data_IF_406391020433
#
_entry.id   IF_406391020433
#
_cell.length_a   1.000
_cell.length_b   1.000
_cell.length_c   1.000
_cell.angle_alpha   90.00
_cell.angle_beta   90.00
_cell.angle_gamma   90.00
#
_symmetry.space_group_name_H-M   'P 1'
#
loop_
_entity.id
_entity.type
_entity.pdbx_description
1 polymer ?
#
# COMPACT_ATOMS: atom_id res chain seq x y z
N UNK A 1 -23.75 38.30 26.06
CA UNK A 1 -24.14 36.98 25.10
C UNK A 1 -23.31 37.34 24.42
N UNK A 2 -22.08 36.52 24.18
CA UNK A 2 -20.96 36.08 23.00
C UNK A 2 -21.34 35.37 21.91
N UNK A 3 -21.20 35.91 21.24
CA UNK A 3 -21.93 35.12 19.90
C UNK A 3 -20.52 34.62 19.99
N UNK A 4 -20.14 33.02 19.54
CA UNK A 4 -19.13 32.12 19.47
C UNK A 4 -19.17 32.10 18.10
N UNK A 5 -19.06 33.18 17.08
CA UNK A 5 -18.63 32.78 15.63
C UNK A 5 -17.42 31.50 15.63
N UNK A 6 -17.82 30.01 15.83
CA UNK A 6 -17.30 28.72 15.19
C UNK A 6 -16.91 29.25 13.86
N UNK A 7 -15.77 29.71 13.27
CA UNK A 7 -15.41 29.73 12.06
C UNK A 7 -15.40 28.06 11.52
N UNK A 8 -16.24 27.64 11.26
CA UNK A 8 -16.47 26.92 9.88
C UNK A 8 -14.90 26.96 9.19
N UNK A 9 -13.49 26.65 9.70
CA UNK A 9 -12.83 26.88 9.18
C UNK A 9 -12.82 25.09 8.13
N UNK A 10 -13.98 25.62 6.88
CA UNK A 10 -13.96 24.35 6.25
C UNK A 10 -12.62 23.98 5.37
N UNK A 11 -11.80 22.86 6.06
CA UNK A 11 -10.79 22.45 5.82
C UNK A 11 -11.14 22.10 4.28
N UNK A 12 -11.07 22.55 3.64
CA UNK A 12 -11.68 22.54 1.70
C UNK A 12 -9.77 21.66 1.93
N UNK A 13 -9.42 20.56 2.07
CA UNK A 13 -8.39 19.65 1.49
C UNK A 13 -9.17 19.54 0.09
N UNK A 14 -8.08 20.35 -0.98
CA UNK A 14 -8.14 20.38 -2.11
C UNK A 14 -8.30 18.78 -2.81
N UNK A 15 -9.75 18.60 -3.49
CA UNK A 15 -9.78 17.12 -3.80
C UNK A 15 -8.89 16.12 -4.06
N UNK A 16 -7.82 16.81 -4.69
CA UNK A 16 -6.40 16.45 -5.73
C UNK A 16 -5.24 15.68 -4.08
N UNK A 17 -5.42 16.56 -3.37
CA UNK A 17 -4.85 16.37 -2.01
C UNK A 17 -5.52 14.87 -1.46
N UNK A 18 -6.39 15.65 -1.41
CA UNK A 18 -6.84 14.28 -0.59
C UNK A 18 -7.03 12.86 -1.24
N UNK A 19 -7.22 12.90 -2.52
CA UNK A 19 -6.98 11.71 -3.23
C UNK A 19 -5.84 11.13 -2.89
N UNK A 20 -4.61 12.18 -3.60
CA UNK A 20 -3.15 11.52 -2.93
C UNK A 20 -2.66 11.32 -1.55
N UNK A 21 -3.66 11.64 -0.96
CA UNK A 21 -3.71 11.43 0.68
C UNK A 21 -4.12 9.43 0.69
N UNK A 22 -5.34 9.49 0.44
CA UNK A 22 -5.67 8.09 0.26
C UNK A 22 -4.96 7.06 -0.62
N UNK A 23 -4.36 7.81 -1.45
CA UNK A 23 -3.71 6.61 -2.26
C UNK A 23 -2.09 5.90 -1.92
N UNK A 24 -1.90 7.02 -0.81
CA UNK A 24 -0.39 7.33 -0.57
C UNK A 24 -1.12 5.45 0.69
N UNK A 25 -1.84 5.83 1.61
CA UNK A 25 -2.35 5.22 2.75
C UNK A 25 -2.64 3.52 1.89
N UNK A 26 -3.39 3.80 1.07
CA UNK A 26 -3.77 2.78 0.27
C UNK A 26 -2.28 2.08 0.01
N UNK A 27 -1.63 2.50 -0.25
CA UNK A 27 -0.20 2.05 -1.38
C UNK A 27 1.02 0.98 0.47
N UNK A 28 0.57 2.00 1.38
CA UNK A 28 1.37 1.59 2.64
C UNK A 28 0.95 0.61 3.04
N UNK A 29 -0.68 0.22 2.89
CA UNK A 29 -1.53 -1.40 3.35
C UNK A 29 -1.27 -2.30 2.76
N UNK A 30 -1.29 -2.08 1.24
CA UNK A 30 -0.24 -2.84 0.25
C UNK A 30 0.92 -3.16 0.23
N UNK A 31 1.67 -2.77 0.86
CA UNK A 31 2.89 -3.23 1.40
C UNK A 31 3.18 -4.54 2.28
N UNK A 32 2.35 -3.67 3.16
CA UNK A 32 2.04 -4.36 4.05
C UNK A 32 1.54 -6.06 4.30
N UNK A 33 0.23 -6.10 3.19
CA UNK A 33 -0.41 -6.94 2.79
C UNK A 33 0.76 -8.09 2.19
N UNK A 34 1.63 -7.00 0.78
CA UNK A 34 2.44 -7.95 0.05
C UNK A 34 3.23 -8.70 1.02
N UNK A 35 4.27 -7.61 2.23
CA UNK A 35 4.92 -8.59 2.81
C UNK A 35 4.42 -9.53 3.89
N UNK A 36 3.12 -9.12 4.36
CA UNK A 36 2.71 -10.47 5.27
C UNK A 36 2.36 -12.00 4.41
N UNK A 37 1.52 -11.96 3.08
CA UNK A 37 1.59 -13.13 2.41
C UNK A 37 3.07 -13.58 1.85
N UNK A 38 3.87 -12.73 1.51
CA UNK A 38 5.29 -13.21 1.40
C UNK A 38 5.93 -13.87 2.94
N UNK A 39 5.81 -13.69 3.80
CA UNK A 39 6.48 -13.87 5.06
C UNK A 39 5.47 -15.53 5.34
N UNK A 40 4.34 -15.61 4.98
CA UNK A 40 3.18 -17.12 4.95
C UNK A 40 3.60 -17.57 4.14
N UNK A 41 3.60 -17.04 2.89
CA UNK A 41 4.63 -18.32 1.78
C UNK A 41 5.76 -18.69 1.66
N UNK A 42 6.83 -17.81 2.47
CA UNK A 42 8.09 -18.60 2.41
C UNK A 42 7.89 -19.17 3.54
N UNK A 43 7.14 -19.21 4.84
CA UNK A 43 7.18 -20.54 5.55
C UNK A 43 6.22 -21.43 5.19
N UNK A 44 5.40 -21.25 3.88
CA UNK A 44 4.87 -22.53 3.60
C UNK A 44 5.57 -23.05 2.80
N UNK A 45 6.59 -22.77 2.05
CA UNK A 45 8.12 -23.57 1.64
C UNK A 45 8.62 -24.87 2.35
N UNK A 46 9.06 -24.46 3.72
CA UNK A 46 9.74 -25.36 4.82
C UNK A 46 8.50 -26.20 5.06
N UNK A 47 7.60 -25.61 5.52
CA UNK A 47 6.43 -26.50 6.08
C UNK A 47 6.11 -27.88 4.72
N UNK A 48 5.73 -27.53 4.11
CA UNK A 48 5.63 -28.64 2.90
C UNK A 48 6.83 -29.11 2.29
N UNK A 49 8.36 -28.61 2.31
CA UNK A 49 9.23 -29.53 2.48
C UNK A 49 9.44 -30.66 3.16
N UNK A 50 9.32 -30.23 4.60
CA UNK A 50 9.36 -30.96 5.79
C UNK A 50 7.94 -32.19 5.52
N UNK A 51 6.97 -31.77 5.08
CA UNK A 51 5.79 -32.54 5.04
C UNK A 51 6.35 -33.62 4.15
N UNK A 52 6.97 -33.62 2.92
CA UNK A 52 7.46 -33.96 1.58
C UNK A 52 6.81 -33.87 0.36
N UNK A 53 5.85 -32.95 0.48
CA UNK A 53 4.87 -32.26 -0.50
C UNK A 53 5.67 -30.96 -1.29
N UNK A 54 6.84 -31.42 -2.23
CA UNK A 54 7.53 -30.90 -3.02
C UNK A 54 6.51 -30.22 -4.01
N UNK A 55 5.65 -30.35 -4.31
CA UNK A 55 4.44 -29.70 -5.59
C UNK A 55 3.75 -28.71 -4.68
N UNK A 56 3.48 -28.44 -3.27
CA UNK A 56 3.07 -27.44 -2.84
C UNK A 56 3.92 -26.83 -2.15
N UNK A 57 5.42 -26.99 -1.95
CA UNK A 57 6.20 -26.30 -1.82
C UNK A 57 6.52 -25.18 -3.02
N UNK A 58 6.92 -26.27 -4.13
CA UNK A 58 7.20 -25.17 -5.33
C UNK A 58 5.95 -24.10 -5.42
N UNK A 59 4.94 -24.11 -5.43
CA UNK A 59 3.60 -23.68 -5.30
C UNK A 59 3.87 -22.07 -4.47
N UNK A 60 3.93 -22.58 -2.77
CA UNK A 60 4.55 -21.36 -2.36
C UNK A 60 5.81 -20.61 -2.43
N UNK A 61 6.96 -21.27 -3.13
CA UNK A 61 7.47 -20.50 -3.82
C UNK A 61 7.61 -19.28 -4.99
N UNK A 62 6.72 -19.65 -5.66
CA UNK A 62 6.31 -19.10 -7.02
C UNK A 62 5.01 -17.81 -6.19
N UNK A 63 4.31 -18.21 -5.31
CA UNK A 63 3.97 -17.29 -5.01
C UNK A 63 4.43 -16.20 -4.23
N UNK A 64 5.41 -16.28 -3.38
CA UNK A 64 6.48 -15.72 -2.75
C UNK A 64 7.24 -14.40 -3.94
N UNK A 65 7.56 -15.00 -5.29
CA UNK A 65 8.31 -14.95 -6.42
C UNK A 65 7.11 -13.75 -6.56
N UNK A 66 5.93 -14.61 -6.98
CA UNK A 66 4.82 -12.98 -7.83
C UNK A 66 4.79 -11.62 -6.81
N UNK A 67 4.51 -12.08 -5.33
CA UNK A 67 4.45 -10.72 -4.55
C UNK A 67 6.02 -10.17 -4.79
N UNK A 68 7.34 -10.55 -4.60
CA UNK A 68 8.07 -9.42 -4.95
C UNK A 68 7.71 -8.78 -5.90
N UNK A 69 7.38 -9.22 -7.28
CA UNK A 69 7.16 -8.55 -8.96
C UNK A 69 5.71 -7.94 -8.15
N UNK A 70 4.88 -7.82 -7.17
CA UNK A 70 3.90 -6.66 -7.12
C UNK A 70 4.76 -5.69 -6.29
N UNK A 71 5.51 -5.86 -5.54
CA UNK A 71 6.43 -4.62 -4.44
C UNK A 71 6.60 -3.22 -5.57
N UNK A 72 6.93 -3.75 -6.26
CA UNK A 72 7.33 -2.95 -8.11
C UNK A 72 6.53 -2.18 -8.67
N UNK A 73 5.13 -2.78 -8.27
CA UNK A 73 3.77 -2.20 -8.88
C UNK A 73 3.10 -1.17 -7.69
N UNK A 74 3.08 -1.64 -6.60
CA UNK A 74 2.55 -0.98 -5.45
C UNK A 74 3.38 0.32 -5.01
N UNK A 75 4.92 0.44 -4.97
CA UNK A 75 6.13 0.97 -5.12
C UNK A 75 5.75 2.56 -6.27
N UNK A 76 5.37 2.00 -6.99
CA UNK A 76 5.10 2.89 -8.14
C UNK A 76 3.50 3.70 -8.52
N UNK A 77 2.83 2.98 -7.60
CA UNK A 77 1.23 3.62 -7.25
C UNK A 77 1.53 4.98 -6.14
N UNK A 78 2.80 4.64 -5.25
CA UNK A 78 2.97 5.43 -4.29
C UNK A 78 3.45 6.34 -5.05
N UNK A 79 4.76 6.49 -5.73
CA UNK A 79 5.25 7.36 -6.43
C UNK A 79 4.44 8.21 -7.03
N UNK A 80 3.65 7.88 -7.89
CA UNK A 80 2.38 8.43 -8.59
C UNK A 80 1.76 9.44 -7.69
N UNK A 81 1.12 8.99 -6.23
CA UNK A 81 0.40 9.74 -5.71
C UNK A 81 1.03 10.63 -5.13
N UNK A 82 2.65 10.81 -5.34
CA UNK A 82 3.40 11.59 -4.37
C UNK A 82 3.23 12.86 -5.59
N UNK A 83 3.94 12.34 -6.58
CA UNK A 83 3.57 13.31 -8.00
C UNK A 83 2.80 14.32 -7.91
N UNK A 84 1.64 13.28 -7.49
CA UNK A 84 0.22 14.46 -7.84
C UNK A 84 0.04 15.39 -7.17
N UNK A 85 0.45 15.04 -5.26
CA UNK A 85 0.52 15.84 -4.89
C UNK A 85 1.36 16.89 -4.71
N UNK A 86 3.21 16.94 -5.22
CA UNK A 86 3.58 17.94 -5.59
C UNK A 86 3.19 18.89 -7.02
N UNK A 87 2.39 18.68 -7.89
CA UNK A 87 2.11 18.82 -8.47
C UNK A 87 0.74 20.00 -8.24
N UNK A 88 -0.37 19.56 -7.36
CA UNK A 88 -1.24 20.08 -6.71
C UNK A 88 -0.60 21.52 -5.93
N UNK A 89 0.33 21.12 -5.28
CA UNK A 89 1.23 22.22 -4.72
C UNK A 89 1.86 23.67 -5.22
N UNK A 90 1.87 23.61 -6.73
CA UNK A 90 2.73 24.54 -7.22
C UNK A 90 1.87 25.20 -7.97
N UNK A 91 0.69 25.04 -8.17
CA UNK A 91 -0.04 25.83 -8.73
C UNK A 91 -1.18 26.65 -8.31
N UNK A 92 -1.13 26.63 -6.97
CA UNK A 92 -2.06 27.67 -5.41
C UNK A 92 -1.14 28.87 -5.42
#
# INVERSE_FOLDING_TARGET
>A
MSRIDILEEDVVLDERTGEAYRARMAADDLRRIEEEVKQEAEASVEDFDDEGDERRSVEAAETAFDFDQAEGRTERIADDAEARRENGNTQS
#
